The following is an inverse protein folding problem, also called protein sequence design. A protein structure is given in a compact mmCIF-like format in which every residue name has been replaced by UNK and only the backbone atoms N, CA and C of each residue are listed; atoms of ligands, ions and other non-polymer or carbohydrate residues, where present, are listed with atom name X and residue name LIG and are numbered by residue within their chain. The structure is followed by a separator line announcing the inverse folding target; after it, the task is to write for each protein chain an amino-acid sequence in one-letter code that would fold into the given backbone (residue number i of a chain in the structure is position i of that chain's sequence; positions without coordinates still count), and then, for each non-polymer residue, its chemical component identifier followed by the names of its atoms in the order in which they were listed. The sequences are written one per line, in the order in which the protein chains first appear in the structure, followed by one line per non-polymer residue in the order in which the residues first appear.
data_IF_413617392310
#
_entry.id   IF_413617392310
#
_cell.length_a   1.000
_cell.length_b   1.000
_cell.length_c   1.000
_cell.angle_alpha   90.00
_cell.angle_beta   90.00
_cell.angle_gamma   90.00
#
_symmetry.space_group_name_H-M   'P 1'
#
loop_
_entity.id
_entity.type
_entity.pdbx_description
1 polymer ?
#
# COMPACT_ATOMS: atom_id res chain seq x y z
N UNK A 1 -17.85 -52.70 -9.12
CA UNK A 1 -17.98 -53.25 -10.44
C UNK A 1 -17.45 -51.52 -11.45
N UNK A 2 -16.40 -51.84 -12.22
CA UNK A 2 -16.07 -50.65 -12.94
C UNK A 2 -15.27 -49.51 -12.49
N UNK A 3 -14.10 -49.35 -13.24
CA UNK A 3 -13.38 -49.70 -14.20
C UNK A 3 -11.78 -48.76 -14.73
N UNK A 4 -10.63 -49.84 -14.54
CA UNK A 4 -9.56 -48.84 -14.77
C UNK A 4 -9.53 -47.95 -16.11
N UNK A 5 -8.82 -46.45 -16.06
CA UNK A 5 -7.90 -46.62 -16.96
C UNK A 5 -6.99 -44.96 -16.91
N UNK A 6 -6.24 -44.82 -16.96
CA UNK A 6 -4.21 -45.55 -17.28
C UNK A 6 -3.44 -44.01 -18.00
N UNK A 7 -2.10 -44.44 -17.47
CA UNK A 7 -1.34 -43.54 -18.23
C UNK A 7 -1.55 -43.46 -19.61
N UNK A 8 -0.40 -42.21 -19.98
CA UNK A 8 0.84 -42.39 -20.60
C UNK A 8 1.17 -41.18 -21.32
N UNK A 9 2.90 -41.43 -21.49
CA UNK A 9 3.55 -40.37 -21.84
C UNK A 9 3.51 -39.78 -23.47
N UNK A 10 4.39 -38.58 -23.74
CA UNK A 10 4.67 -37.35 -24.73
C UNK A 10 6.09 -36.09 -24.25
N UNK A 11 7.06 -36.02 -25.37
CA UNK A 11 7.92 -36.52 -26.62
C UNK A 11 8.96 -35.36 -26.40
N UNK A 12 9.98 -35.79 -27.01
CA UNK A 12 11.23 -35.12 -27.19
C UNK A 12 11.34 -34.37 -28.66
N UNK A 13 12.04 -33.34 -28.43
CA UNK A 13 13.36 -32.49 -28.44
C UNK A 13 13.39 -30.85 -28.36
N UNK A 14 14.41 -30.46 -29.17
CA UNK A 14 15.30 -31.07 -30.20
C UNK A 14 16.37 -29.67 -30.32
N UNK A 15 17.74 -29.63 -30.73
CA UNK A 15 18.80 -28.99 -30.96
C UNK A 15 19.38 -28.23 -32.19
N UNK A 16 19.82 -27.18 -32.00
CA UNK A 16 21.16 -26.49 -32.13
C UNK A 16 22.38 -26.37 -31.92
N UNK A 17 23.37 -26.58 -32.76
CA UNK A 17 24.32 -26.52 -32.11
C UNK A 17 25.62 -25.23 -32.51
N UNK A 18 26.23 -24.92 -31.25
CA UNK A 18 27.12 -24.08 -31.91
C UNK A 18 28.67 -24.48 -30.87
N UNK A 19 29.53 -24.75 -31.07
CA UNK A 19 31.26 -25.50 -30.66
C UNK A 19 32.45 -24.34 -30.48
N UNK A 20 32.83 -24.91 -29.61
CA UNK A 20 34.29 -24.35 -29.59
C UNK A 20 34.79 -23.03 -28.28
N UNK A 21 35.51 -23.21 -27.44
CA UNK A 21 35.76 -22.16 -26.52
C UNK A 21 36.69 -22.58 -25.32
N UNK A 22 38.11 -23.14 -25.47
CA UNK A 22 38.93 -23.80 -24.66
C UNK A 22 39.95 -22.97 -23.44
N UNK A 23 40.02 -23.39 -22.08
CA UNK A 23 40.82 -23.40 -21.48
C UNK A 23 40.81 -21.35 -20.73
N UNK A 24 40.35 -22.06 -18.96
CA UNK A 24 40.35 -20.51 -18.25
C UNK A 24 40.05 -20.88 -17.39
N UNK A 25 40.58 -22.43 -16.04
CA UNK A 25 40.79 -22.41 -14.78
C UNK A 25 41.02 -21.47 -13.69
N UNK A 26 40.49 -20.21 -14.29
CA UNK A 26 40.99 -19.26 -13.02
C UNK A 26 39.56 -19.02 -11.99
N UNK A 27 39.76 -19.39 -10.14
CA UNK A 27 38.67 -19.65 -9.77
C UNK A 27 38.65 -18.06 -8.84
N UNK A 28 37.72 -17.35 -9.96
CA UNK A 28 37.11 -16.23 -9.19
C UNK A 28 36.12 -16.47 -8.70
N UNK A 29 35.87 -16.44 -7.49
CA UNK A 29 34.95 -16.00 -6.57
C UNK A 29 33.57 -16.19 -7.44
N UNK A 30 32.12 -16.21 -7.13
CA UNK A 30 31.44 -16.16 -7.55
C UNK A 30 30.98 -14.39 -7.42
N UNK A 31 31.03 -13.52 -8.58
CA UNK A 31 30.65 -12.41 -8.82
C UNK A 31 29.12 -12.41 -8.82
N UNK A 32 28.64 -12.43 -7.69
CA UNK A 32 27.54 -12.39 -7.43
C UNK A 32 26.71 -10.80 -8.15
N UNK A 33 25.77 -11.70 -9.13
CA UNK A 33 25.45 -10.43 -10.00
C UNK A 33 24.05 -9.48 -8.75
N UNK A 34 24.83 -9.00 -8.01
CA UNK A 34 23.51 -7.88 -7.35
C UNK A 34 23.17 -6.84 -8.22
N UNK A 35 21.86 -7.56 -8.58
CA UNK A 35 21.12 -6.65 -9.50
C UNK A 35 21.25 -5.11 -8.56
N UNK A 36 21.90 -3.86 -9.51
CA UNK A 36 21.90 -2.57 -8.52
C UNK A 36 20.06 -2.63 -8.51
N UNK A 37 19.81 -3.24 -7.16
CA UNK A 37 18.71 -2.83 -6.47
C UNK A 37 18.63 -1.29 -5.85
N UNK A 38 18.36 -0.65 -7.27
CA UNK A 38 17.83 0.67 -7.10
C UNK A 38 16.14 0.46 -6.18
N UNK A 39 16.17 -0.14 -5.04
CA UNK A 39 14.98 0.16 -4.22
C UNK A 39 14.96 1.34 -3.86
N UNK A 40 15.11 2.19 -4.53
CA UNK A 40 13.94 4.10 -4.66
C UNK A 40 12.46 3.15 -4.38
N UNK A 41 12.45 3.22 -2.48
CA UNK A 41 11.24 2.78 -1.85
C UNK A 41 10.46 3.81 -2.39
N UNK A 42 9.79 4.09 -3.18
CA UNK A 42 8.74 5.16 -3.40
C UNK A 42 7.85 4.41 -2.43
N UNK A 43 7.37 5.12 -1.72
CA UNK A 43 6.50 5.15 -0.29
C UNK A 43 5.90 5.33 -1.17
N UNK A 44 4.64 4.96 -1.11
CA UNK A 44 3.46 4.91 -1.98
C UNK A 44 2.43 5.46 -1.02
N UNK A 45 2.90 6.48 0.18
CA UNK A 45 1.71 6.60 1.21
C UNK A 45 2.26 8.33 1.63
N UNK A 46 1.08 9.00 1.81
CA UNK A 46 1.30 10.60 2.11
C UNK A 46 2.67 10.42 3.40
N UNK A 47 3.08 11.42 3.44
CA UNK A 47 4.31 11.92 4.26
C UNK A 47 4.23 13.00 4.89
N UNK A 48 4.72 13.92 5.81
CA UNK A 48 4.73 14.63 6.52
C UNK A 48 3.21 15.36 6.81
N UNK A 49 2.60 14.75 7.56
CA UNK A 49 1.22 14.89 7.72
C UNK A 49 1.21 15.11 9.43
N UNK A 50 0.45 16.43 9.26
CA UNK A 50 -0.71 16.95 10.21
C UNK A 50 -2.11 16.90 10.49
N UNK A 51 -2.27 16.91 11.88
CA UNK A 51 -3.85 16.55 11.99
C UNK A 51 -4.27 17.62 13.46
N UNK A 52 -5.69 17.93 13.56
CA UNK A 52 -6.07 18.79 14.97
C UNK A 52 -7.82 18.64 14.34
N UNK A 53 -8.21 19.18 15.74
CA UNK A 53 -9.20 19.70 15.59
C UNK A 53 -9.88 21.06 15.31
N UNK A 54 -10.74 20.98 14.22
CA UNK A 54 -11.24 22.17 13.77
C UNK A 54 -13.10 22.30 14.14
N UNK A 55 -13.12 23.12 15.03
CA UNK A 55 -14.78 23.49 15.74
C UNK A 55 -15.09 22.40 15.92
N UNK A 56 -16.05 21.74 15.62
CA UNK A 56 -17.03 20.44 16.24
C UNK A 56 -16.32 19.05 14.81
N UNK A 57 -15.60 19.18 14.37
CA UNK A 57 -14.27 17.94 13.38
C UNK A 57 -13.36 18.22 13.75
N UNK A 58 -12.81 17.44 12.67
CA UNK A 58 -11.27 16.96 12.72
C UNK A 58 -10.89 17.45 11.31
N UNK A 59 -9.27 17.92 10.78
CA UNK A 59 -8.78 18.18 9.94
C UNK A 59 -7.25 17.47 9.67
N UNK A 60 -7.45 17.28 8.51
CA UNK A 60 -6.08 16.56 8.35
C UNK A 60 -5.45 17.17 7.14
N UNK A 61 -3.80 17.50 7.25
CA UNK A 61 -3.20 17.66 5.93
C UNK A 61 -2.06 16.83 5.97
N UNK A 62 -0.98 16.60 4.45
CA UNK A 62 -0.03 15.83 4.34
C UNK A 62 0.85 16.83 3.40
N UNK A 63 2.09 17.58 3.73
CA UNK A 63 2.37 18.15 2.59
C UNK A 63 2.93 17.21 1.22
N UNK A 64 3.49 15.92 1.59
CA UNK A 64 3.67 15.37 0.52
C UNK A 64 2.69 14.01 0.07
N UNK A 65 2.34 13.51 -1.10
CA UNK A 65 1.25 12.30 -1.46
C UNK A 65 2.02 11.36 -1.45
N UNK A 66 3.22 11.79 -2.22
CA UNK A 66 3.85 10.42 -2.40
C UNK A 66 3.43 9.20 -3.07
N UNK A 67 2.53 9.61 -4.26
CA UNK A 67 1.36 8.47 -4.97
C UNK A 67 0.63 8.06 -3.89
N UNK A 68 -0.03 8.16 -2.86
CA UNK A 68 -0.34 7.99 -1.84
C UNK A 68 -1.66 9.03 -1.48
N UNK A 69 -2.73 8.38 -0.79
CA UNK A 69 -3.83 9.54 -0.64
C UNK A 69 -4.12 9.67 1.06
N UNK A 70 -4.51 10.57 1.41
CA UNK A 70 -5.81 10.69 2.59
C UNK A 70 -6.56 11.42 2.96
N UNK A 71 -7.36 10.97 4.25
CA UNK A 71 -8.69 11.81 4.38
C UNK A 71 -8.82 11.91 6.24
N UNK A 72 -9.21 13.32 6.66
CA UNK A 72 -9.58 12.85 7.82
C UNK A 72 -10.90 12.21 8.40
N UNK A 73 -10.25 11.79 9.68
CA UNK A 73 -11.33 10.87 10.48
C UNK A 73 -11.61 11.77 11.86
N UNK A 74 -12.93 11.17 12.17
CA UNK A 74 -13.35 12.05 13.32
C UNK A 74 -14.07 10.89 14.76
N UNK A 75 -13.91 10.88 15.90
CA UNK A 75 -14.56 10.12 17.18
C UNK A 75 -15.60 11.19 17.75
N UNK A 76 -16.80 11.30 17.43
CA UNK A 76 -17.67 11.96 17.87
C UNK A 76 -18.69 11.25 19.12
N UNK A 77 -18.70 11.47 20.75
CA UNK A 77 -19.66 11.13 21.27
C UNK A 77 -20.85 12.15 21.08
N UNK A 78 -22.03 11.44 21.03
CA UNK A 78 -23.69 11.95 21.31
C UNK A 78 -23.83 12.76 22.96
N UNK A 79 -24.40 14.05 23.04
CA UNK A 79 -24.61 14.64 24.22
C UNK A 79 -25.15 13.64 24.81
N UNK A 80 -26.55 13.39 24.63
CA UNK A 80 -27.38 12.54 25.20
C UNK A 80 -26.83 10.91 25.76
N UNK A 81 -25.51 10.51 25.44
CA UNK A 81 -25.50 9.39 25.47
C UNK A 81 -25.85 8.70 24.48
N UNK A 82 -24.89 6.90 24.93
CA UNK A 82 -25.43 6.41 23.86
C UNK A 82 -23.25 5.84 23.00
N UNK A 83 -24.12 5.06 21.68
CA UNK A 83 -22.28 4.55 21.22
C UNK A 83 -21.70 6.11 20.40
N UNK A 84 -20.10 5.73 20.69
CA UNK A 84 -19.42 6.80 19.62
C UNK A 84 -19.69 6.39 18.01
N UNK A 85 -19.73 7.16 17.43
CA UNK A 85 -19.74 8.08 16.13
C UNK A 85 -18.65 8.41 15.42
N UNK A 86 -18.11 7.47 14.45
CA UNK A 86 -17.30 7.93 13.62
C UNK A 86 -17.34 7.82 12.16
N UNK A 87 -16.51 9.09 11.88
CA UNK A 87 -17.12 9.99 10.35
C UNK A 87 -15.98 10.09 9.56
N UNK A 88 -15.84 9.19 8.38
CA UNK A 88 -14.33 9.70 7.36
C UNK A 88 -14.68 10.99 6.78
N UNK A 89 -14.27 11.65 6.32
CA UNK A 89 -14.34 12.74 5.15
C UNK A 89 -14.20 11.80 3.65
N UNK A 90 -15.77 12.00 3.08
CA UNK A 90 -15.62 11.35 1.68
C UNK A 90 -15.23 11.76 0.64
N UNK A 91 -14.00 12.54 0.75
CA UNK A 91 -13.06 12.32 -0.30
C UNK A 91 -11.58 12.57 -0.12
N UNK A 92 -11.09 11.51 -0.66
CA UNK A 92 -9.46 11.37 -0.26
C UNK A 92 -8.85 12.33 -1.28
N UNK A 93 -8.01 13.28 -1.16
CA UNK A 93 -7.01 13.69 -0.86
C UNK A 93 -5.70 13.87 -0.94
N UNK A 94 -5.07 13.57 -2.33
CA UNK A 94 -3.58 13.65 -2.56
C UNK A 94 -2.87 14.70 -1.94
N UNK A 95 -3.51 16.00 -1.84
CA UNK A 95 -3.10 17.61 -1.54
C UNK A 95 -4.38 18.39 -0.95
N UNK A 96 -3.72 19.51 0.18
CA UNK A 96 -4.78 20.52 0.21
C UNK A 96 -5.36 19.66 2.12
N UNK A 97 -6.34 20.45 2.42
CA UNK A 97 -6.66 20.11 3.38
C UNK A 97 -8.07 19.00 3.60
N UNK A 98 -8.10 18.54 4.06
CA UNK A 98 -9.78 17.30 4.39
C UNK A 98 -9.95 17.34 5.68
N UNK A 99 -11.12 17.56 5.55
CA UNK A 99 -12.04 17.91 7.18
C UNK A 99 -13.20 17.23 6.69
N UNK A 100 -13.41 16.64 8.13
CA UNK A 100 -14.72 16.15 8.45
C UNK A 100 -15.50 16.81 9.75
N UNK A 101 -16.86 16.92 9.93
CA UNK A 101 -17.69 17.34 11.17
C UNK A 101 -18.20 16.29 11.66
N UNK A 102 -18.59 16.52 13.10
CA UNK A 102 -19.09 15.53 13.95
C UNK A 102 -20.71 15.73 13.68
N UNK A 103 -21.73 14.97 13.75
CA UNK A 103 -23.03 15.37 13.66
C UNK A 103 -23.67 15.71 14.24
N UNK A 104 -24.77 16.93 14.29
CA UNK A 104 -25.58 17.78 15.54
C UNK A 104 -25.95 16.69 16.53
N UNK A 105 -25.23 17.28 17.61
CA UNK A 105 -26.01 16.94 19.07
C UNK A 105 -25.16 15.83 19.41
N UNK A 106 -24.30 16.33 19.13
CA UNK A 106 -22.28 15.09 19.00
C UNK A 106 -21.38 16.08 19.36
N UNK A 107 -20.68 16.09 19.97
CA UNK A 107 -19.14 16.53 20.13
C UNK A 107 -17.75 15.71 20.49
N UNK A 108 -16.37 16.37 19.57
CA UNK A 108 -15.80 15.62 19.16
C UNK A 108 -14.84 15.06 20.59
N UNK A 109 -14.45 14.12 20.21
CA UNK A 109 -13.26 13.13 21.46
C UNK A 109 -12.24 12.97 20.93
N UNK A 110 -11.86 12.89 19.65
CA UNK A 110 -10.64 12.24 19.28
C UNK A 110 -10.77 12.22 17.51
N UNK A 111 -9.66 12.32 16.87
CA UNK A 111 -9.79 12.06 15.25
C UNK A 111 -8.36 11.56 14.80
N UNK A 112 -7.96 12.05 13.60
CA UNK A 112 -6.76 11.64 12.78
C UNK A 112 -6.60 11.28 11.34
N UNK A 113 -6.01 11.01 10.95
CA UNK A 113 -5.83 10.68 9.66
C UNK A 113 -5.56 9.58 8.66
N UNK A 114 -6.89 8.69 8.44
CA UNK A 114 -5.89 7.46 7.34
C UNK A 114 -5.69 7.77 6.27
N UNK A 115 -4.67 7.13 6.09
CA UNK A 115 -3.95 7.26 4.35
C UNK A 115 -4.21 5.65 3.36
N UNK A 116 -3.78 5.71 2.14
CA UNK A 116 -3.95 4.90 1.69
C UNK A 116 -2.83 4.78 0.30
N UNK A 117 -2.47 4.05 -0.25
CA UNK A 117 -2.19 3.98 -2.00
C UNK A 117 -2.35 4.01 -2.71
N UNK A 118 -2.33 4.95 -3.82
CA UNK A 118 -3.54 4.87 -5.12
C UNK A 118 -2.76 4.26 -6.14
N UNK A 119 -2.08 3.49 -6.22
CA UNK A 119 -1.54 2.03 -6.78
C UNK A 119 -2.84 1.47 -7.61
#
# INVERSE_FOLDING_TARGET
MKKLCSTLQVTMGIAACFTIGLQGTANAAPAEYVPASNDVSIMAHPTSCSNGQNQNGWEAHCRNSNGGSYKATVTCRPRAGGDLVIRDATVWKSSGLSIVFCPPLTAVVYGGIITKSTR
#
